data_IF_229803205191
#
_entry.id   IF_229803205191
#
_cell.length_a   1.000
_cell.length_b   1.000
_cell.length_c   1.000
_cell.angle_alpha   90.00
_cell.angle_beta   90.00
_cell.angle_gamma   90.00
#
_symmetry.space_group_name_H-M   'P 1'
#
loop_
_entity.id
_entity.type
_entity.pdbx_description
1 polymer ?
#
# COMPACT_ATOMS: atom_id res chain seq x y z
N UNK A 1 9.09 23.48 25.19
CA UNK A 1 8.58 23.07 26.66
C UNK A 1 7.22 22.69 26.23
N UNK A 2 6.80 22.53 24.76
CA UNK A 2 4.82 21.81 24.88
C UNK A 2 4.75 21.12 24.46
N UNK A 3 5.74 19.69 24.30
CA UNK A 3 5.78 18.31 24.05
C UNK A 3 5.24 17.33 24.66
N UNK A 4 5.50 17.50 25.83
CA UNK A 4 5.68 16.51 26.77
C UNK A 4 4.02 16.13 27.39
N UNK A 5 3.08 17.32 27.57
CA UNK A 5 1.73 16.95 28.06
C UNK A 5 0.81 16.45 26.93
N UNK A 6 1.14 16.67 25.81
CA UNK A 6 0.12 16.15 24.66
C UNK A 6 0.10 14.91 24.22
N UNK A 7 1.77 14.62 24.56
CA UNK A 7 2.35 12.76 24.37
C UNK A 7 1.69 12.15 25.28
N UNK A 8 1.04 12.90 26.75
CA UNK A 8 0.87 11.93 27.52
C UNK A 8 -0.44 11.80 27.93
N UNK A 9 -1.16 12.87 27.02
CA UNK A 9 -3.04 12.69 27.04
C UNK A 9 -3.06 11.64 25.57
N UNK A 10 -2.41 11.61 24.49
CA UNK A 10 -2.56 10.54 23.39
C UNK A 10 -2.31 9.55 23.81
N UNK A 11 -1.55 8.73 24.74
CA UNK A 11 -1.47 7.65 25.03
C UNK A 11 -2.68 7.02 26.30
N UNK A 12 -3.17 8.41 27.05
CA UNK A 12 -4.22 8.34 27.98
C UNK A 12 -5.96 7.95 27.30
N UNK A 13 -5.92 8.78 26.28
CA UNK A 13 -7.19 8.44 25.26
C UNK A 13 -6.93 8.61 23.57
N UNK A 14 -6.82 7.09 23.07
CA UNK A 14 -6.75 7.49 21.49
C UNK A 14 -7.71 8.04 20.51
N UNK A 15 -8.75 8.02 21.15
CA UNK A 15 -9.96 8.74 20.24
C UNK A 15 -9.68 9.96 20.46
N UNK A 16 -8.79 10.79 21.28
CA UNK A 16 -8.20 12.27 20.78
C UNK A 16 -7.66 12.09 19.68
N UNK A 17 -6.73 11.16 19.17
CA UNK A 17 -5.54 11.33 18.50
C UNK A 17 -6.18 11.26 16.86
N UNK A 18 -7.55 10.35 16.96
CA UNK A 18 -8.16 10.66 15.98
C UNK A 18 -9.06 11.61 15.74
N UNK A 19 -9.54 12.32 16.67
CA UNK A 19 -10.85 13.17 16.44
C UNK A 19 -9.26 14.74 16.03
N UNK A 20 -8.51 14.86 16.63
CA UNK A 20 -7.23 15.94 16.06
C UNK A 20 -6.73 14.95 14.72
N UNK A 21 -6.58 14.13 14.29
CA UNK A 21 -6.31 13.77 12.73
C UNK A 21 -6.90 14.48 11.96
N UNK A 22 -8.09 13.72 12.09
CA UNK A 22 -9.69 14.38 11.32
C UNK A 22 -9.84 16.06 11.40
N UNK A 23 -9.46 16.73 12.28
CA UNK A 23 -9.69 18.02 12.17
C UNK A 23 -8.62 18.56 11.76
N UNK A 24 -7.25 18.36 11.23
CA UNK A 24 -6.01 18.57 11.17
C UNK A 24 -6.56 18.43 9.23
N UNK A 25 -6.88 17.16 9.03
CA UNK A 25 -6.92 16.88 7.87
C UNK A 25 -8.26 17.66 7.33
N UNK A 26 -9.00 18.15 7.89
CA UNK A 26 -9.87 19.11 7.36
C UNK A 26 -9.53 20.39 7.31
N UNK A 27 -8.94 20.88 8.14
CA UNK A 27 -8.24 22.09 8.31
C UNK A 27 -7.48 22.33 6.96
N UNK A 28 -6.75 21.31 6.63
CA UNK A 28 -5.89 21.07 5.66
C UNK A 28 -6.27 21.32 4.24
N UNK A 29 -7.18 20.56 4.25
CA UNK A 29 -8.08 20.52 3.06
C UNK A 29 -8.77 21.83 3.01
N UNK A 30 -9.23 22.40 4.17
CA UNK A 30 -9.96 24.06 3.71
C UNK A 30 -8.70 24.60 3.49
N UNK A 31 -7.97 25.02 4.19
CA UNK A 31 -6.54 25.45 3.54
C UNK A 31 -5.90 25.39 2.02
N UNK A 32 -5.99 24.61 1.76
CA UNK A 32 -5.45 24.31 0.38
C UNK A 32 -6.42 24.89 -0.41
N UNK A 33 -8.03 24.75 -0.15
CA UNK A 33 -8.89 25.49 -0.67
C UNK A 33 -8.80 26.95 -0.91
N UNK A 34 -8.86 27.43 0.22
CA UNK A 34 -8.42 28.93 0.46
C UNK A 34 -7.01 29.22 -0.21
N UNK A 35 -6.08 29.02 -0.09
CA UNK A 35 -4.92 29.22 -1.06
C UNK A 35 -4.79 29.58 -2.71
N UNK A 36 -5.96 28.36 -2.67
CA UNK A 36 -6.09 28.04 -4.16
C UNK A 36 -7.04 29.12 -4.56
N UNK A 37 -7.46 29.96 -4.12
CA UNK A 37 -8.71 30.77 -4.19
C UNK A 37 -8.02 32.11 -5.01
N UNK A 38 -6.67 32.42 -4.24
CA UNK A 38 -5.86 33.56 -4.61
C UNK A 38 -5.11 33.44 -6.01
N UNK A 39 -4.87 32.06 -6.32
CA UNK A 39 -4.34 32.03 -7.52
C UNK A 39 -4.96 32.12 -8.85
N UNK A 40 -4.33 32.65 -10.23
CA UNK A 40 -5.33 32.62 -11.23
C UNK A 40 -5.36 31.96 -12.30
N UNK A 41 -5.89 30.40 -11.60
CA UNK A 41 -6.24 28.85 -12.28
C UNK A 41 -7.68 28.77 -12.57
N UNK A 42 -8.49 28.69 -13.67
CA UNK A 42 -9.44 28.64 -14.62
C UNK A 42 -10.14 27.40 -13.89
N UNK A 43 -11.80 27.80 -14.31
CA UNK A 43 -12.58 27.30 -13.49
C UNK A 43 -13.00 25.75 -14.09
N UNK A 44 -12.09 25.18 -14.77
CA UNK A 44 -12.39 23.81 -15.49
C UNK A 44 -11.10 22.83 -14.92
N UNK A 45 -10.17 23.62 -14.53
CA UNK A 45 -9.29 22.42 -13.61
C UNK A 45 -9.76 22.35 -12.69
N UNK A 46 -10.15 22.63 -11.54
CA UNK A 46 -11.07 22.53 -10.77
C UNK A 46 -12.14 21.66 -10.32
N UNK A 47 -12.64 21.47 -11.20
CA UNK A 47 -13.83 20.37 -11.24
C UNK A 47 -13.59 19.24 -11.23
N UNK A 48 -12.19 18.81 -11.82
CA UNK A 48 -11.85 17.51 -12.31
C UNK A 48 -10.56 16.84 -11.63
N UNK A 49 -9.86 18.15 -11.16
CA UNK A 49 -7.98 17.31 -10.20
C UNK A 49 -8.33 17.57 -8.67
N UNK A 50 -9.58 18.41 -8.29
CA UNK A 50 -8.85 18.40 -6.49
C UNK A 50 -10.38 17.17 -6.25
N UNK A 51 -11.02 17.07 -6.83
CA UNK A 51 -12.01 15.71 -6.24
C UNK A 51 -11.22 14.59 -6.07
N UNK A 52 -10.23 13.57 -7.31
CA UNK A 52 -8.94 12.69 -7.10
C UNK A 52 -8.39 12.97 -5.71
N UNK A 53 -7.66 13.60 -5.29
CA UNK A 53 -6.84 14.20 -4.24
C UNK A 53 -7.64 14.12 -3.07
N UNK A 54 -8.81 14.64 -3.15
CA UNK A 54 -9.47 14.99 -2.00
C UNK A 54 -9.77 13.65 -1.77
N UNK A 55 -10.46 12.59 -2.50
CA UNK A 55 -10.71 11.16 -2.12
C UNK A 55 -10.06 10.28 -2.24
N UNK A 56 -8.83 10.37 -2.68
CA UNK A 56 -7.47 9.68 -2.43
C UNK A 56 -7.24 9.89 -1.09
N UNK A 57 -6.89 11.33 -0.78
CA UNK A 57 -6.84 11.15 1.18
C UNK A 57 -7.73 10.74 2.18
N UNK A 58 -9.03 11.09 1.64
CA UNK A 58 -10.06 10.06 2.53
C UNK A 58 -9.76 8.49 2.54
N UNK A 59 -9.32 8.12 1.63
CA UNK A 59 -9.11 6.57 1.48
C UNK A 59 -7.86 6.19 2.41
N UNK A 60 -7.16 6.88 1.95
CA UNK A 60 -5.41 6.69 2.72
C UNK A 60 -5.83 6.91 4.48
N UNK A 61 -6.67 7.96 4.98
CA UNK A 61 -6.80 7.92 5.92
C UNK A 61 -7.29 6.95 6.67
N UNK A 62 -8.13 6.12 6.17
CA UNK A 62 -9.27 5.18 6.17
C UNK A 62 -7.57 3.79 6.51
N UNK A 63 -6.96 3.94 5.43
CA UNK A 63 -5.44 3.07 5.34
C UNK A 63 -4.91 3.10 6.24
N UNK A 64 -4.64 4.46 6.54
CA UNK A 64 -3.66 4.72 8.37
C UNK A 64 -4.36 4.44 9.52
N UNK A 65 -5.71 4.39 9.68
CA UNK A 65 -6.35 3.80 11.00
C UNK A 65 -5.98 2.37 11.05
N UNK A 66 -6.56 1.43 10.01
CA UNK A 66 -5.85 0.17 9.99
C UNK A 66 -4.34 -0.05 10.17
N UNK A 67 -3.80 0.25 9.53
CA UNK A 67 -2.63 0.67 9.43
C UNK A 67 -2.15 0.80 11.25
N UNK A 68 -2.94 1.76 12.09
CA UNK A 68 -2.14 1.54 13.51
C UNK A 68 -3.13 0.93 14.33
N UNK A 69 -4.48 0.30 13.83
CA UNK A 69 -4.60 -0.93 14.59
C UNK A 69 -3.58 -2.02 14.18
N UNK A 70 -3.08 -2.02 12.87
CA UNK A 70 -2.24 -3.13 12.72
C UNK A 70 -1.15 -3.38 13.14
N UNK A 71 -0.32 -2.06 13.62
CA UNK A 71 1.17 -2.24 14.10
C UNK A 71 0.58 -1.93 15.63
N UNK A 72 -0.38 -1.63 16.17
CA UNK A 72 -0.87 -1.86 17.98
C UNK A 72 -1.02 -3.94 18.15
N UNK A 73 -1.28 -4.34 17.06
CA UNK A 73 -1.15 -5.84 17.48
C UNK A 73 0.23 -6.45 16.72
N UNK A 74 1.28 -5.96 15.68
CA UNK A 74 1.89 -6.51 15.35
C UNK A 74 3.24 -5.52 15.53
N UNK A 75 3.98 -6.28 16.41
CA UNK A 75 5.48 -4.99 16.28
C UNK A 75 6.50 -5.38 15.69
N UNK A 76 7.05 -3.65 14.84
CA UNK A 76 7.59 -4.23 13.46
C UNK A 76 7.08 -4.32 12.12
N UNK A 77 5.81 -4.10 12.27
CA UNK A 77 4.99 -4.14 11.00
C UNK A 77 5.28 -2.77 10.08
N UNK A 78 4.89 -2.04 10.45
CA UNK A 78 5.21 -0.44 9.89
C UNK A 78 6.38 -0.56 9.32
N UNK A 79 7.54 -1.44 9.26
CA UNK A 79 8.74 -1.43 8.42
C UNK A 79 8.25 -1.96 7.09
N UNK A 80 7.27 -3.26 7.24
CA UNK A 80 6.99 -3.99 6.21
C UNK A 80 6.18 -3.22 5.05
N UNK A 81 5.47 -2.44 6.00
CA UNK A 81 4.13 -1.35 5.56
C UNK A 81 5.15 -0.22 4.32
N UNK A 82 6.12 0.10 4.96
CA UNK A 82 6.90 0.97 3.98
C UNK A 82 7.61 0.41 2.96
N UNK A 83 7.93 -0.99 3.04
CA UNK A 83 8.25 -1.91 1.80
C UNK A 83 7.57 -2.22 0.71
N UNK A 84 5.96 -2.76 1.40
CA UNK A 84 4.59 -3.31 0.47
C UNK A 84 4.39 -2.32 -0.31
N UNK A 85 4.09 -0.79 0.19
CA UNK A 85 3.16 -0.03 -0.71
C UNK A 85 4.63 0.63 -1.97
N UNK A 86 5.72 0.71 -1.00
CA UNK A 86 7.32 1.64 -1.42
C UNK A 86 7.37 0.89 -2.85
N UNK A 87 7.17 -0.68 -2.88
CA UNK A 87 7.40 -1.85 -3.90
C UNK A 87 5.86 -1.25 -5.07
N UNK A 88 4.90 -1.32 -4.40
CA UNK A 88 3.70 -1.75 -5.20
C UNK A 88 3.56 -0.45 -6.29
N UNK A 89 3.71 0.52 -5.23
CA UNK A 89 3.20 2.17 -5.52
C UNK A 89 4.35 2.18 -7.20
N UNK A 90 5.64 2.27 -7.27
CA UNK A 90 6.74 2.64 -7.97
C UNK A 90 6.55 1.96 -9.06
N UNK A 91 5.71 0.23 -8.23
CA UNK A 91 5.39 -0.43 -10.53
C UNK A 91 4.04 0.36 -10.78
N UNK A 92 3.08 0.31 -10.07
CA UNK A 92 2.07 0.91 -10.49
C UNK A 92 2.30 2.40 -11.36
N UNK A 93 3.26 3.23 -10.90
CA UNK A 93 3.08 4.21 -11.49
C UNK A 93 4.05 4.01 -12.93
N UNK A 94 5.11 3.07 -12.83
CA UNK A 94 5.47 3.02 -14.37
C UNK A 94 4.70 2.56 -15.16
N UNK A 95 3.66 1.80 -14.46
CA UNK A 95 2.73 0.90 -15.50
C UNK A 95 1.63 1.75 -16.01
N UNK A 96 1.38 3.01 -15.22
CA UNK A 96 0.19 3.34 -15.23
C UNK A 96 0.88 4.65 -16.76
N UNK A 97 1.75 5.36 -16.98
CA UNK A 97 2.28 5.94 -17.46
C UNK A 97 2.73 5.36 -18.73
N UNK A 98 3.12 3.69 -18.79
CA UNK A 98 2.80 3.27 -19.99
C UNK A 98 1.44 3.10 -20.39
N UNK A 99 0.68 2.97 -19.86
CA UNK A 99 -0.88 3.03 -20.38
C UNK A 99 -0.90 4.04 -21.30
N UNK A 100 -1.12 5.45 -20.29
CA UNK A 100 -1.03 6.53 -20.46
C UNK A 100 -0.23 6.86 -21.74
N UNK A 101 0.77 6.74 -21.97
CA UNK A 101 1.86 7.04 -22.94
C UNK A 101 1.26 6.01 -24.59
N UNK A 102 0.46 4.63 -23.99
CA UNK A 102 0.20 4.09 -24.90
C UNK A 102 -1.31 4.86 -25.64
N UNK A 103 -1.89 4.98 -24.84
CA UNK A 103 -3.68 5.38 -25.18
C UNK A 103 -3.29 6.82 -25.93
N UNK A 104 -2.16 7.60 -25.38
CA UNK A 104 -2.02 8.81 -26.17
C UNK A 104 -1.72 8.71 -27.37
N UNK A 105 -0.50 7.81 -27.61
CA UNK A 105 -0.06 7.81 -29.03
C UNK A 105 -1.27 6.95 -30.11
N UNK A 106 -1.49 5.93 -29.66
CA UNK A 106 -3.69 5.73 -30.19
C UNK A 106 -4.63 6.70 -30.38
N UNK A 107 -4.64 7.49 -29.84
CA UNK A 107 -5.31 8.52 -29.71
C UNK A 107 -5.08 9.85 -31.41
N UNK A 108 -3.52 10.14 -30.99
CA UNK A 108 -3.00 10.84 -32.03
C UNK A 108 -2.96 9.92 -33.62
N UNK A 109 -2.89 8.85 -33.80
CA UNK A 109 -2.94 7.89 -34.93
C UNK A 109 -4.19 7.59 -35.04
N UNK A 110 -5.09 7.82 -34.31
CA UNK A 110 -6.69 7.77 -34.97
C UNK A 110 -7.44 6.06 -35.15
N UNK A 111 -6.55 5.13 -34.55
CA UNK A 111 -6.93 3.96 -34.18
C UNK A 111 -7.56 3.57 -32.95
N UNK A 112 -9.30 4.22 -32.86
CA UNK A 112 -10.06 3.45 -31.71
C UNK A 112 -10.46 2.47 -31.92
N UNK A 113 -9.67 1.07 -31.69
CA UNK A 113 -10.71 0.14 -31.92
C UNK A 113 -9.97 -1.15 -31.68
N UNK A 114 -8.80 -1.11 -30.82
CA UNK A 114 -8.32 -2.42 -29.76
C UNK A 114 -8.32 -2.53 -28.62
N UNK A 115 -8.96 -3.05 -27.45
CA UNK A 115 -9.21 -2.95 -26.56
C UNK A 115 -7.38 -3.28 -25.94
N UNK A 116 -7.02 -2.46 -24.96
CA UNK A 116 -5.56 -2.53 -24.68
C UNK A 116 -5.09 -3.44 -23.90
N UNK A 117 -4.20 -4.40 -25.29
CA UNK A 117 -3.56 -5.94 -24.52
C UNK A 117 -2.59 -5.44 -23.58
N UNK A 118 -2.94 -4.48 -22.95
CA UNK A 118 -1.41 -4.48 -21.84
C UNK A 118 -1.72 -5.63 -20.70
N UNK A 119 -0.83 -6.89 -21.71
CA UNK A 119 -0.58 -7.93 -20.61
C UNK A 119 0.66 -7.33 -19.94
N UNK A 120 0.68 -6.63 -19.09
CA UNK A 120 1.78 -6.40 -18.37
C UNK A 120 1.58 -7.93 -17.46
N UNK A 121 2.87 -8.93 -17.57
CA UNK A 121 2.75 -9.72 -16.66
C UNK A 121 3.24 -9.43 -14.87
N UNK A 122 2.63 -9.45 -14.38
CA UNK A 122 2.90 -9.40 -12.81
C UNK A 122 4.47 -9.80 -12.73
N UNK A 123 5.05 -11.09 -13.20
CA UNK A 123 6.06 -11.65 -13.15
C UNK A 123 7.58 -10.23 -13.39
N UNK A 124 7.37 -9.89 -14.90
CA UNK A 124 8.38 -9.63 -14.84
C UNK A 124 8.34 -8.21 -14.26
N UNK A 125 7.60 -7.23 -13.91
CA UNK A 125 7.15 -6.28 -13.09
C UNK A 125 7.96 -6.34 -11.22
N UNK A 126 7.55 -7.47 -11.03
CA UNK A 126 8.08 -8.24 -9.76
C UNK A 126 9.76 -8.75 -9.76
N UNK A 127 10.13 -8.78 -11.02
CA UNK A 127 11.69 -8.89 -11.24
C UNK A 127 12.39 -7.50 -11.36
N UNK A 128 11.26 -6.74 -11.51
CA UNK A 128 12.64 -5.51 -10.99
C UNK A 128 13.16 -5.26 -10.21
N UNK A 129 14.43 -4.64 -10.55
CA UNK A 129 15.97 -4.22 -9.92
C UNK A 129 15.03 -3.86 -8.34
N UNK A 130 13.95 -2.78 -8.27
CA UNK A 130 13.36 -2.71 -7.30
C UNK A 130 13.01 -3.75 -6.00
N UNK A 131 12.34 -4.23 -6.82
CA UNK A 131 11.44 -5.45 -5.54
C UNK A 131 12.91 -6.25 -4.78
N UNK A 132 14.16 -6.61 -5.86
CA UNK A 132 15.14 -7.39 -5.40
C UNK A 132 16.10 -6.42 -4.30
N UNK A 133 16.38 -4.97 -4.69
CA UNK A 133 16.97 -4.07 -3.42
C UNK A 133 16.30 -4.04 -2.68
N UNK A 134 14.64 -3.61 -2.22
CA UNK A 134 13.99 -3.92 -1.36
C UNK A 134 14.47 -5.25 -0.14
N UNK A 135 13.93 -6.05 -0.87
CA UNK A 135 13.68 -7.84 -0.37
C UNK A 135 15.43 -7.89 0.21
N UNK A 136 16.61 -7.53 -0.11
CA UNK A 136 17.80 -7.22 0.11
C UNK A 136 18.01 -6.53 1.45
N UNK A 137 17.11 -5.35 1.53
CA UNK A 137 17.17 -4.37 2.53
C UNK A 137 16.60 -4.97 3.89
N UNK A 138 15.37 -5.70 3.64
CA UNK A 138 14.75 -6.43 4.36
C UNK A 138 15.49 -7.21 5.22
N UNK A 139 16.57 -8.29 4.25
CA UNK A 139 17.75 -9.06 4.58
C UNK A 139 18.55 -8.67 5.88
N UNK A 140 18.97 -7.53 5.33
CA UNK A 140 20.07 -6.67 5.86
C UNK A 140 19.69 -6.19 7.15
N UNK A 141 18.12 -5.34 7.42
CA UNK A 141 17.67 -5.03 8.39
C UNK A 141 18.05 -5.98 9.85
N UNK A 142 17.82 -7.29 9.03
CA UNK A 142 17.21 -8.39 10.54
C UNK A 142 18.42 -9.65 10.81
N UNK A 143 19.46 -8.86 10.61
CA UNK A 143 20.75 -10.36 11.11
C UNK A 143 20.47 -10.50 12.30
N UNK A 144 19.73 -10.79 13.21
CA UNK A 144 19.84 -11.61 14.20
C UNK A 144 19.08 -12.84 15.10
N UNK A 145 18.53 -13.28 14.34
CA UNK A 145 17.55 -14.25 14.53
C UNK A 145 16.81 -15.12 13.65
N UNK A 146 17.45 -16.40 13.27
CA UNK A 146 17.74 -16.57 11.76
C UNK A 146 16.63 -17.95 11.53
N UNK A 147 15.77 -18.77 12.25
CA UNK A 147 14.74 -19.35 11.77
C UNK A 147 13.74 -18.92 11.86
N UNK A 148 13.34 -18.01 12.42
CA UNK A 148 12.32 -17.46 12.13
C UNK A 148 11.69 -16.78 10.96
N UNK A 149 13.01 -16.10 10.64
CA UNK A 149 12.93 -15.12 9.78
C UNK A 149 12.23 -15.44 8.41
N UNK A 150 12.95 -16.46 7.75
CA UNK A 150 12.80 -17.42 6.15
C UNK A 150 11.38 -17.46 6.03
N UNK A 151 11.06 -18.51 6.62
CA UNK A 151 9.57 -18.40 6.24
C UNK A 151 8.60 -17.55 6.43
N UNK A 152 8.87 -16.70 7.48
CA UNK A 152 7.97 -15.07 7.16
C UNK A 152 8.43 -14.12 5.54
N UNK A 153 9.78 -14.41 5.35
CA UNK A 153 9.69 -13.37 4.23
C UNK A 153 9.04 -14.33 3.17
N UNK A 154 9.22 -15.22 2.92
CA UNK A 154 8.31 -16.24 1.66
C UNK A 154 6.76 -15.94 1.93
N UNK A 155 6.27 -15.64 2.74
CA UNK A 155 4.82 -15.57 3.52
C UNK A 155 4.71 -14.42 3.41
N UNK A 156 5.83 -13.05 3.72
CA UNK A 156 5.40 -11.77 3.19
C UNK A 156 5.30 -11.81 1.52
N UNK A 157 6.50 -12.21 1.07
CA UNK A 157 6.49 -12.40 -0.67
C UNK A 157 5.52 -12.01 -1.87
N UNK A 158 5.26 -13.55 -0.96
CA UNK A 158 3.52 -14.07 -1.71
C UNK A 158 2.52 -12.76 -1.53
N UNK A 159 2.48 -12.23 -0.60
CA UNK A 159 1.56 -11.06 0.07
C UNK A 159 2.02 -9.91 -1.02
N UNK A 160 3.42 -9.52 -1.00
CA UNK A 160 3.60 -8.87 -1.68
C UNK A 160 3.16 -9.05 -3.56
N UNK A 161 3.30 -9.82 -3.36
CA UNK A 161 3.36 -10.31 -5.14
C UNK A 161 1.30 -9.79 -5.49
N UNK A 162 0.94 -10.64 -4.60
CA UNK A 162 -0.67 -10.62 -4.46
C UNK A 162 -1.36 -9.17 -4.41
N UNK A 163 -0.59 -8.25 -3.41
CA UNK A 163 -0.53 -6.89 -3.70
C UNK A 163 -0.69 -6.15 -5.16
N UNK A 164 0.77 -6.75 -5.74
CA UNK A 164 1.29 -5.70 -6.60
C UNK A 164 -0.50 -6.07 -7.80
N UNK A 165 0.00 -7.34 -7.61
CA UNK A 165 -1.20 -8.21 -8.65
C UNK A 165 -2.52 -7.08 -9.25
N UNK A 166 -2.89 -7.33 -7.93
CA UNK A 166 -4.22 -6.54 -7.39
C UNK A 166 -4.38 -4.88 -7.94
N UNK A 167 -3.24 -4.22 -7.48
CA UNK A 167 -3.08 -3.18 -7.87
C UNK A 167 -2.59 -2.53 -9.05
N UNK A 168 -1.82 -3.51 -9.61
CA UNK A 168 -1.74 -3.55 -11.65
C UNK A 168 -3.62 -4.16 -12.02
N UNK A 169 -3.80 -4.29 -11.47
CA UNK A 169 -5.15 -4.79 -12.10
C UNK A 169 -6.36 -3.47 -11.99
N UNK A 170 -6.04 -2.79 -10.60
CA UNK A 170 -7.06 -1.51 -10.77
C UNK A 170 -6.20 -0.49 -11.31
N UNK A 171 -4.79 -0.58 -11.34
CA UNK A 171 -4.66 0.55 -12.48
C UNK A 171 -4.87 0.34 -13.86
N UNK A 172 -5.47 -0.70 -14.13
CA UNK A 172 -6.20 -0.65 -15.91
C UNK A 172 -6.87 -0.37 -16.10
N UNK A 173 -8.09 -0.51 -14.91
CA UNK A 173 -9.10 -0.24 -15.03
C UNK A 173 -9.55 1.03 -14.51
N UNK A 174 -8.93 1.90 -13.99
CA UNK A 174 -8.72 3.22 -13.38
C UNK A 174 -8.67 4.25 -14.57
N UNK A 175 -7.64 3.46 -15.40
CA UNK A 175 -6.53 4.39 -16.44
C UNK A 175 -8.08 4.33 -17.81
N UNK A 176 -8.39 3.35 -17.68
CA UNK A 176 -9.76 2.67 -18.93
C UNK A 176 -10.59 3.97 -18.44
N UNK A 177 -11.24 3.66 -17.09
CA UNK A 177 -12.51 4.52 -16.35
C UNK A 177 -12.32 5.86 -16.75
N UNK A 178 -11.15 6.07 -16.38
CA UNK A 178 -10.94 8.33 -16.23
C UNK A 178 -10.71 8.42 -18.26
N UNK A 179 -9.91 7.32 -18.93
CA UNK A 179 -9.88 8.07 -20.18
C UNK A 179 -11.35 8.14 -20.70
N UNK A 180 -12.56 6.80 -20.40
CA UNK A 180 -13.62 6.93 -21.06
C UNK A 180 -14.16 8.36 -20.56
N UNK A 181 -13.62 8.85 -19.50
CA UNK A 181 -14.48 9.94 -18.83
C UNK A 181 -13.84 11.68 -19.52
N UNK A 182 -12.90 11.39 -20.61
CA UNK A 182 -11.72 12.57 -20.90
C UNK A 182 -11.01 13.10 -19.89
N UNK A 183 -10.43 12.45 -18.81
CA UNK A 183 -9.66 13.25 -17.63
C UNK A 183 -8.67 12.13 -17.89
N UNK A 184 -6.93 13.28 -18.22
CA UNK A 184 -6.24 12.56 -18.13
C UNK A 184 -5.43 11.53 -17.26
N UNK A 185 -5.51 10.38 -17.24
CA UNK A 185 -4.89 9.35 -16.24
C UNK A 185 -3.82 9.76 -15.70
N UNK A 186 -2.60 10.21 -16.12
CA UNK A 186 -1.31 10.61 -15.82
C UNK A 186 -1.61 11.49 -14.41
N UNK A 187 -2.26 12.39 -14.23
CA UNK A 187 -2.81 13.62 -13.40
C UNK A 187 -3.40 12.87 -12.31
N UNK A 188 -4.19 12.16 -12.88
CA UNK A 188 -5.58 12.21 -11.67
C UNK A 188 -5.65 10.60 -11.13
N UNK A 189 -4.94 9.74 -11.71
CA UNK A 189 -4.86 7.88 -11.48
C UNK A 189 -4.02 7.65 -10.04
N UNK A 190 -3.13 8.68 -10.12
CA UNK A 190 -1.41 8.13 -8.81
C UNK A 190 -2.24 8.36 -7.39
N UNK A 191 -2.70 9.52 -7.14
CA UNK A 191 -3.29 9.66 -5.88
C UNK A 191 -4.46 8.09 -5.25
N UNK A 192 -5.22 7.54 -6.51
CA UNK A 192 -6.15 6.88 -6.41
C UNK A 192 -5.13 5.38 -6.24
N UNK A 193 -4.30 5.44 -6.83
CA UNK A 193 -3.75 3.89 -7.15
C UNK A 193 -2.96 3.82 -5.47
N UNK A 194 -2.26 4.89 -5.43
CA UNK A 194 -1.41 5.22 -4.13
C UNK A 194 -2.65 4.82 -2.76
N UNK A 195 -3.51 5.64 -2.33
CA UNK A 195 -4.41 5.30 -1.79
C UNK A 195 -5.26 4.12 -1.47
N UNK A 196 -5.06 3.27 -2.66
CA UNK A 196 -5.27 1.53 -2.89
C UNK A 196 -4.55 0.88 -2.68
N UNK A 197 -3.38 1.28 -2.64
CA UNK A 197 -1.89 0.52 -1.97
C UNK A 197 -1.97 0.38 -0.38
N UNK A 198 -2.43 1.52 -0.19
CA UNK A 198 -1.91 2.10 1.44
C UNK A 198 -3.01 0.92 1.98
N UNK A 199 -4.67 1.18 1.57
CA UNK A 199 -5.95 0.24 2.00
C UNK A 199 -5.42 -1.52 1.77
N UNK A 200 -4.91 -1.58 0.65
CA UNK A 200 -5.00 -2.95 0.32
C UNK A 200 -3.53 -3.60 0.93
N UNK A 201 -2.41 -3.07 1.45
CA UNK A 201 -1.49 -3.54 1.63
C UNK A 201 -1.47 -4.01 2.81
N UNK A 202 -1.69 -3.09 3.68
CA UNK A 202 -2.22 -2.91 5.33
C UNK A 202 -2.82 -4.18 5.88
N UNK A 203 -4.57 -4.98 5.25
CA UNK A 203 -4.87 -5.89 5.49
C UNK A 203 -4.47 -7.54 4.80
N UNK A 204 -3.65 -7.50 3.93
CA UNK A 204 -2.42 -7.97 3.24
C UNK A 204 -1.57 -8.40 4.18
N UNK A 205 -0.87 -7.53 4.69
CA UNK A 205 0.09 -7.01 5.52
C UNK A 205 -0.05 -8.25 7.11
N UNK A 206 -1.57 -7.61 7.98
CA UNK A 206 -2.13 -8.04 8.85
C UNK A 206 -2.59 -9.79 8.67
N UNK A 207 -2.90 -10.17 7.18
CA UNK A 207 -3.29 -11.19 6.97
C UNK A 207 -2.04 -12.40 7.21
N UNK A 208 -1.16 -11.84 6.35
CA UNK A 208 0.34 -12.38 6.30
C UNK A 208 1.20 -13.01 7.90
N UNK A 209 1.07 -12.08 8.40
CA UNK A 209 1.19 -11.79 9.96
C UNK A 209 0.63 -12.86 10.62
N UNK A 210 -0.66 -12.83 10.87
CA UNK A 210 -1.44 -13.77 11.17
C UNK A 210 -1.44 -14.86 10.78
N UNK A 211 -1.00 -15.48 9.79
CA UNK A 211 -1.14 -16.67 9.04
C UNK A 211 0.08 -17.25 9.58
N UNK A 212 1.27 -16.45 9.21
CA UNK A 212 2.56 -16.80 10.16
C UNK A 212 2.71 -17.06 11.29
N UNK A 213 2.40 -16.55 12.07
CA UNK A 213 1.68 -16.55 13.91
C UNK A 213 1.42 -18.19 13.94
N UNK A 214 0.10 -18.18 13.58
CA UNK A 214 -0.26 -19.64 13.80
C UNK A 214 0.22 -21.20 12.90
N UNK A 215 1.22 -20.62 11.80
CA UNK A 215 2.09 -22.08 11.12
C UNK A 215 3.20 -21.79 12.25
N UNK A 216 3.76 -21.26 12.37
CA UNK A 216 4.89 -21.17 13.67
C UNK A 216 4.44 -21.88 15.08
N UNK A 217 3.24 -21.34 15.73
CA UNK A 217 2.37 -22.11 16.38
C UNK A 217 2.14 -23.69 16.45
N UNK A 218 2.15 -23.99 14.93
CA UNK A 218 1.60 -25.22 14.59
C UNK A 218 2.64 -26.27 14.69
N UNK A 219 3.72 -25.71 14.18
CA UNK A 219 4.79 -26.18 14.06
C UNK A 219 5.88 -26.61 15.19
N UNK A 220 5.65 -25.67 16.25
CA UNK A 220 6.38 -25.80 17.42
C UNK A 220 5.34 -27.21 18.23
N UNK A 221 4.04 -27.20 18.12
CA UNK A 221 3.16 -28.27 18.72
C UNK A 221 3.59 -29.29 18.21
N UNK A 222 3.68 -29.85 17.03
CA UNK A 222 4.08 -30.77 16.22
C UNK A 222 5.80 -31.38 16.74
N UNK A 223 6.54 -30.24 17.24
CA UNK A 223 7.74 -30.70 17.08
C UNK A 223 7.78 -30.85 18.73
N UNK A 224 7.35 -30.90 20.08
CA UNK A 224 6.94 -30.77 20.97
C UNK A 224 5.69 -32.35 21.12
N UNK A 225 5.53 -32.42 20.60
CA UNK A 225 4.54 -34.05 20.26
C UNK A 225 5.32 -34.74 20.06
N UNK A 226 6.39 -34.88 19.08
CA UNK A 226 7.79 -35.39 18.32
C UNK A 226 8.25 -35.52 19.33
N UNK A 227 9.17 -35.01 20.09
CA UNK A 227 10.10 -34.71 21.39
C UNK A 227 9.31 -35.60 22.50
N UNK A 228 7.69 -35.90 22.82
CA UNK A 228 7.44 -36.54 24.29
C UNK A 228 7.04 -37.64 23.46
N UNK A 229 6.44 -37.67 22.42
CA UNK A 229 6.43 -39.31 21.72
C UNK A 229 8.11 -40.22 21.64
N UNK A 230 9.18 -39.31 21.31
CA UNK A 230 10.03 -40.19 21.27
C UNK A 230 10.38 -40.50 23.07
N UNK A 231 10.42 -39.74 24.11
CA UNK A 231 10.37 -39.94 25.41
C UNK A 231 9.35 -41.02 25.61
N UNK A 232 8.39 -41.15 25.89
CA UNK A 232 7.63 -41.87 25.76
C UNK A 232 7.99 -43.12 25.57
N UNK A 233 8.49 -43.49 24.02
CA UNK A 233 8.48 -44.64 23.58
C UNK A 233 10.03 -45.02 23.54
N UNK A 234 11.10 -44.24 23.98
CA UNK A 234 12.06 -44.92 24.24
C UNK A 234 12.72 -46.26 24.95
N UNK A 235 13.39 -47.08 24.67
CA UNK A 235 13.15 -47.99 25.75
C UNK A 235 14.16 -48.35 26.57
#
# INVERSE_FOLDING_TARGET
>A
MGSLPLYRSIDNQPWIANHYDCSLFISDARLGIYCCQESFLPKKFFNYGWSPVISAMLISSIGGLMLNFTISNYKGIAVFQLVINGVGENLIAVQESRISTSLHLEQHNGKVEKPLKICISPIDEFSSPVTYIFSYTISYLRAGQTSFTATFIVVYLLATLLQVILLLYLAQLMVVWMWSRGMDPDSSAIPYLTAAGDLLGTPLLGIAFKFFTKLVIKIQISEINRQVTSLIFSP
#
